data_IF_869326614304
#
_entry.id   IF_869326614304
#
_cell.length_a   1.000
_cell.length_b   1.000
_cell.length_c   1.000
_cell.angle_alpha   90.00
_cell.angle_beta   90.00
_cell.angle_gamma   90.00
#
_symmetry.space_group_name_H-M   'P 1'
#
loop_
_entity.id
_entity.type
_entity.pdbx_description
1 polymer ?
#
# COMPACT_ATOMS: atom_id res chain seq x y z
N UNK A 1 -7.09 18.25 3.30
CA UNK A 1 -8.41 17.26 3.72
C UNK A 1 -7.83 15.24 3.30
N UNK A 2 -7.66 15.25 2.45
CA UNK A 2 -6.80 13.60 2.34
C UNK A 2 -5.37 13.65 2.96
N UNK A 3 -4.52 14.74 2.49
CA UNK A 3 -3.28 14.19 3.36
C UNK A 3 -3.45 14.50 5.16
N UNK A 4 -4.67 15.10 5.72
CA UNK A 4 -4.56 14.78 7.11
C UNK A 4 -5.06 13.83 7.40
N UNK A 5 -6.02 13.66 6.44
CA UNK A 5 -7.03 11.91 6.88
C UNK A 5 -5.74 10.53 6.52
N UNK A 6 -4.97 10.48 5.66
CA UNK A 6 -4.10 9.51 5.54
C UNK A 6 -2.90 9.98 6.88
N UNK A 7 -2.47 11.27 7.18
CA UNK A 7 -1.69 10.95 8.40
C UNK A 7 -2.39 10.39 9.86
N UNK A 8 -3.31 10.50 9.32
CA UNK A 8 -4.37 9.82 11.05
C UNK A 8 -4.56 8.43 10.50
N UNK A 9 -4.92 8.15 9.25
CA UNK A 9 -5.10 6.44 9.27
C UNK A 9 -3.88 5.49 8.98
N UNK A 10 -2.71 6.32 8.42
CA UNK A 10 -1.18 5.64 8.15
C UNK A 10 -0.03 6.67 8.15
N UNK A 11 0.55 6.74 9.11
CA UNK A 11 1.28 7.72 9.38
C UNK A 11 2.75 6.75 9.00
N UNK A 12 2.62 6.33 8.93
CA UNK A 12 4.11 5.78 7.48
C UNK A 12 3.55 5.87 5.99
N UNK A 13 2.69 6.26 5.48
CA UNK A 13 2.55 6.46 3.93
C UNK A 13 2.09 8.09 3.70
N UNK A 14 1.92 8.61 4.79
CA UNK A 14 2.13 9.75 5.11
C UNK A 14 3.73 10.71 5.18
N UNK A 15 4.58 9.95 6.02
CA UNK A 15 5.66 10.73 5.57
C UNK A 15 6.52 10.42 4.57
N UNK A 16 5.92 8.96 3.73
CA UNK A 16 6.17 9.14 2.37
C UNK A 16 6.21 10.69 1.26
N UNK A 17 5.39 10.76 1.65
CA UNK A 17 4.82 11.87 0.73
C UNK A 17 5.60 13.26 1.16
N UNK A 18 6.57 13.51 2.44
CA UNK A 18 7.15 14.29 2.28
C UNK A 18 8.63 14.30 0.97
N UNK A 19 8.78 13.12 0.79
CA UNK A 19 9.57 13.67 -0.47
C UNK A 19 9.77 14.31 -1.57
N UNK A 20 7.99 14.62 -1.74
CA UNK A 20 7.68 14.36 -3.40
C UNK A 20 7.69 16.24 -2.85
N UNK A 21 7.98 17.26 -4.00
CA UNK A 21 7.79 18.90 -3.61
C UNK A 21 6.58 18.94 -4.19
N UNK A 22 5.85 18.22 -5.50
CA UNK A 22 4.19 19.45 -5.88
C UNK A 22 3.39 18.80 -4.69
N UNK A 23 2.39 20.10 -4.77
CA UNK A 23 1.15 20.13 -3.54
C UNK A 23 -0.11 18.99 -4.25
N UNK A 24 -0.01 19.13 -5.78
CA UNK A 24 -1.15 18.23 -6.33
C UNK A 24 -0.35 17.08 -6.48
N UNK A 25 0.70 16.47 -7.06
CA UNK A 25 1.23 15.08 -6.85
C UNK A 25 1.07 14.70 -5.40
N UNK A 26 1.50 15.29 -4.46
CA UNK A 26 1.37 14.89 -3.21
C UNK A 26 -0.48 14.67 -2.95
N UNK A 27 -0.96 15.29 -3.15
CA UNK A 27 -2.56 15.09 -2.99
C UNK A 27 -3.13 13.39 -3.55
N UNK A 28 -2.42 13.59 -4.70
CA UNK A 28 -2.99 12.25 -5.53
C UNK A 28 -2.56 11.19 -5.24
N UNK A 29 -0.86 11.25 -5.00
CA UNK A 29 -0.15 10.01 -4.22
C UNK A 29 -0.75 9.51 -3.04
N UNK A 30 -1.52 10.42 -1.55
CA UNK A 30 -1.66 10.60 -0.60
C UNK A 30 -3.46 9.96 -0.52
N UNK A 31 -3.76 10.06 -2.29
CA UNK A 31 -5.29 9.64 -2.66
C UNK A 31 -4.73 8.17 -2.90
N UNK A 32 -4.72 7.61 -3.23
CA UNK A 32 -3.68 6.46 -3.84
C UNK A 32 -3.25 5.44 -2.91
N UNK A 33 -2.60 6.56 -1.76
CA UNK A 33 -2.49 5.32 -0.63
C UNK A 33 -3.35 5.22 0.30
N UNK A 34 -4.52 5.89 0.39
CA UNK A 34 -5.59 5.85 1.17
C UNK A 34 -6.88 4.77 0.38
N UNK A 35 -6.45 5.09 -0.82
CA UNK A 35 -7.14 3.70 -1.87
C UNK A 35 -6.33 2.54 -1.40
N UNK A 36 -5.06 2.16 -1.32
CA UNK A 36 -4.94 0.95 -0.73
C UNK A 36 -4.76 0.29 0.43
N UNK A 37 -4.93 1.41 0.91
CA UNK A 37 -5.91 1.34 2.68
C UNK A 37 -7.02 0.73 3.45
N UNK A 38 -7.76 1.12 2.16
CA UNK A 38 -9.56 0.75 2.34
C UNK A 38 -9.55 -0.28 1.43
N UNK A 39 -9.19 -1.09 0.64
CA UNK A 39 -8.62 -1.65 0.24
C UNK A 39 -8.32 -3.40 0.72
N UNK A 40 -7.55 -2.84 1.59
CA UNK A 40 -7.00 -3.93 2.54
C UNK A 40 -7.51 -4.12 3.75
N UNK A 41 -7.95 -3.03 4.24
CA UNK A 41 -8.98 -2.91 5.03
C UNK A 41 -9.83 -3.80 4.74
N UNK A 42 -10.75 -4.10 3.76
CA UNK A 42 -11.74 -4.73 3.00
C UNK A 42 -11.28 -6.13 3.39
N UNK A 43 -10.56 -6.64 2.94
CA UNK A 43 -9.96 -8.06 3.08
C UNK A 43 -9.34 -8.32 4.37
N UNK A 44 -8.76 -7.80 5.30
CA UNK A 44 -8.62 -8.05 7.05
C UNK A 44 -9.81 -8.09 8.21
N UNK A 45 -11.07 -6.60 7.81
CA UNK A 45 -12.06 -6.94 8.24
C UNK A 45 -13.81 -7.59 8.20
N UNK A 46 -13.05 -7.82 6.70
CA UNK A 46 -14.85 -9.02 6.04
C UNK A 46 -14.27 -10.42 6.14
N UNK A 47 -14.89 -10.90 7.23
CA UNK A 47 -14.15 -12.24 7.11
C UNK A 47 -15.23 -13.56 5.90
N UNK A 48 -16.15 -13.09 5.28
CA UNK A 48 -16.55 -13.63 4.16
C UNK A 48 -16.17 -12.98 3.16
N UNK A 49 -15.34 -14.21 1.90
CA UNK A 49 -15.11 -14.04 1.01
C UNK A 49 -16.26 -13.36 -0.23
N UNK A 50 -17.45 -13.77 -0.06
CA UNK A 50 -18.12 -13.17 -0.88
C UNK A 50 -18.56 -12.09 -0.55
N UNK A 51 -18.48 -11.72 0.68
CA UNK A 51 -18.89 -10.22 0.91
C UNK A 51 -17.86 -9.37 0.70
N UNK A 52 -16.56 -9.79 0.68
CA UNK A 52 -15.18 -9.37 0.17
C UNK A 52 -15.71 -8.81 -1.27
N UNK A 53 -15.92 -9.55 -2.10
CA UNK A 53 -16.21 -9.56 -3.58
C UNK A 53 -17.00 -8.50 -4.03
N UNK A 54 -18.21 -8.85 -3.00
CA UNK A 54 -18.93 -7.92 -3.05
C UNK A 54 -19.01 -6.17 -2.39
N UNK A 55 -18.07 -5.87 -1.76
CA UNK A 55 -17.59 -4.53 -1.43
C UNK A 55 -16.54 -3.87 -2.55
N UNK A 56 -16.07 -4.68 -2.82
CA UNK A 56 -14.90 -4.02 -4.23
C UNK A 56 -15.65 -3.84 -5.38
N UNK A 57 -16.26 -5.37 -5.44
CA UNK A 57 -17.56 -4.99 -7.06
C UNK A 57 -18.14 -3.59 -6.50
N UNK A 58 -18.57 -3.14 -5.28
CA UNK A 58 -19.63 -1.97 -4.96
C UNK A 58 -18.32 -0.72 -5.24
N UNK A 59 -17.15 -0.67 -4.90
CA UNK A 59 -16.04 0.20 -4.70
C UNK A 59 -16.25 0.43 -6.59
N UNK A 60 -15.78 -0.98 -7.68
CA UNK A 60 -16.02 -0.27 -9.46
C UNK A 60 -17.01 0.14 -9.58
N UNK A 61 -18.06 -0.23 -9.11
CA UNK A 61 -19.64 -0.02 -10.02
C UNK A 61 -19.79 1.80 -9.36
N UNK A 62 -19.10 2.47 -7.85
CA UNK A 62 -19.09 3.78 -7.39
C UNK A 62 -17.93 4.36 -8.21
N UNK A 63 -16.88 3.82 -8.81
CA UNK A 63 -16.00 4.50 -9.56
C UNK A 63 -16.44 4.63 -11.09
N UNK A 64 -17.50 3.95 -11.44
CA UNK A 64 -18.20 4.05 -13.07
C UNK A 64 -19.06 5.48 -12.79
N UNK A 65 -19.53 5.87 -11.76
CA UNK A 65 -20.80 7.05 -11.21
C UNK A 65 -20.00 7.82 -11.93
N UNK A 66 -20.78 9.38 -12.15
CA UNK A 66 -20.04 10.76 -12.48
C UNK A 66 -19.70 11.40 -10.73
N UNK A 67 -20.54 10.98 -10.15
CA UNK A 67 -20.38 11.16 -8.56
C UNK A 67 -21.04 10.40 -7.49
N UNK A 68 -20.70 10.21 -6.31
CA UNK A 68 -20.34 9.56 -5.46
C UNK A 68 -20.78 10.13 -3.81
N UNK A 69 -21.75 9.81 -2.86
CA UNK A 69 -21.44 10.34 -1.69
C UNK A 69 -20.44 9.53 -0.75
N UNK A 70 -19.49 8.76 -1.42
CA UNK A 70 -18.58 8.09 -0.59
C UNK A 70 -17.39 8.89 -0.65
N UNK A 71 -16.95 9.62 0.25
CA UNK A 71 -15.88 10.57 0.21
C UNK A 71 -14.57 10.10 -1.02
N UNK A 72 -14.14 9.18 -0.13
CA UNK A 72 -12.68 8.41 -1.12
C UNK A 72 -13.37 8.31 -3.00
N UNK A 73 -14.09 7.61 -3.16
CA UNK A 73 -14.31 7.47 -4.21
C UNK A 73 -15.09 8.34 -5.15
N UNK A 74 -15.72 9.41 -4.56
CA UNK A 74 -16.12 10.86 -5.43
C UNK A 74 -14.18 11.29 -5.46
N UNK A 75 -13.38 11.71 -4.32
CA UNK A 75 -11.64 12.38 -4.95
C UNK A 75 -11.27 10.87 -5.91
N UNK A 76 -11.77 9.70 -6.24
CA UNK A 76 -11.27 9.31 -7.12
C UNK A 76 -11.98 9.01 -8.63
N UNK A 77 -12.85 9.42 -8.68
CA UNK A 77 -13.96 9.84 -9.29
C UNK A 77 -12.69 11.12 -10.42
N UNK A 78 -12.54 11.99 -9.44
CA UNK A 78 -12.08 13.29 -10.27
C UNK A 78 -10.58 12.80 -11.24
N UNK A 79 -9.40 11.97 -9.91
CA UNK A 79 -8.39 11.57 -10.56
C UNK A 79 -8.70 10.81 -11.51
N UNK A 80 -9.92 9.86 -12.00
CA UNK A 80 -10.12 8.78 -12.63
C UNK A 80 -10.83 9.67 -14.10
N UNK A 81 -10.39 10.70 -14.10
CA UNK A 81 -10.59 11.71 -15.59
C UNK A 81 -9.64 11.50 -16.94
N UNK A 82 -8.42 10.85 -15.83
CA UNK A 82 -7.82 10.38 -16.49
C UNK A 82 -7.71 8.92 -16.77
N UNK A 83 -8.37 8.42 -17.84
CA UNK A 83 -8.82 7.23 -18.67
C UNK A 83 -7.25 6.05 -18.33
N UNK A 84 -6.38 6.79 -18.39
CA UNK A 84 -5.11 5.42 -18.03
C UNK A 84 -5.03 5.90 -16.72
N UNK A 85 -5.47 6.07 -16.17
CA UNK A 85 -5.41 6.21 -14.32
C UNK A 85 -6.28 5.49 -13.60
N UNK A 86 -7.69 5.75 -14.76
CA UNK A 86 -9.16 4.77 -14.22
C UNK A 86 -9.07 3.19 -14.56
N UNK A 87 -7.92 2.95 -15.74
CA UNK A 87 -7.92 1.71 -16.39
C UNK A 87 -7.25 1.02 -15.15
N UNK A 88 -6.07 1.28 -14.55
CA UNK A 88 -5.43 0.74 -13.64
C UNK A 88 -6.11 0.47 -12.16
N UNK A 89 -6.51 0.99 -11.83
CA UNK A 89 -7.40 1.35 -10.09
C UNK A 89 -8.33 0.41 -10.48
N UNK A 90 -9.14 0.35 -11.37
CA UNK A 90 -9.84 -1.22 -11.73
C UNK A 90 -9.45 -2.20 -12.22
N UNK A 91 -8.46 -2.07 -12.79
CA UNK A 91 -7.46 -3.55 -12.36
C UNK A 91 -7.15 -3.82 -11.42
N UNK A 92 -6.61 -3.01 -10.37
CA UNK A 92 -6.24 -3.59 -9.25
C UNK A 92 -7.88 -3.83 -8.60
N UNK A 93 -8.80 -3.02 -8.58
CA UNK A 93 -10.06 -3.90 -7.90
C UNK A 93 -10.36 -5.10 -7.90
N UNK A 94 -10.23 -5.38 -9.52
CA UNK A 94 -10.66 -6.89 -10.19
C UNK A 94 -9.15 -7.71 -9.94
N UNK A 95 -8.43 -7.33 -9.67
CA UNK A 95 -7.33 -8.19 -8.96
C UNK A 95 -7.69 -8.58 -7.42
N UNK A 96 -8.28 -7.63 -6.52
CA UNK A 96 -8.30 -7.83 -5.13
C UNK A 96 -9.44 -8.60 -4.87
N UNK A 97 -10.86 -8.85 -5.77
CA UNK A 97 -12.11 -9.55 -5.96
C UNK A 97 -11.18 -10.99 -5.79
N UNK A 98 -10.08 -11.58 -6.60
CA UNK A 98 -9.70 -13.14 -6.82
C UNK A 98 -8.83 -12.92 -5.65
N UNK A 99 -8.31 -12.01 -4.54
CA UNK A 99 -6.77 -12.35 -3.92
C UNK A 99 -7.43 -13.68 -2.91
N UNK A 100 -8.64 -13.94 -2.54
CA UNK A 100 -8.52 -15.25 -1.72
C UNK A 100 -7.81 -17.01 -2.60
N UNK A 101 -7.58 -16.63 -3.81
CA UNK A 101 -7.63 -17.99 -4.97
C UNK A 101 -5.44 -17.76 -4.87
N UNK A 102 -4.68 -16.34 -4.33
CA UNK A 102 -3.84 -16.08 -4.34
C UNK A 102 -3.41 -16.57 -3.03
N UNK A 103 -4.00 -16.42 -1.80
CA UNK A 103 -3.63 -16.48 -0.31
C UNK A 103 -3.20 -17.83 -0.01
N UNK A 104 -3.77 -18.79 -0.96
CA UNK A 104 -3.45 -20.23 -0.66
C UNK A 104 -2.05 -20.44 -0.71
N UNK A 105 -1.37 -20.26 -1.47
CA UNK A 105 -0.34 -20.67 -1.35
C UNK A 105 1.19 -19.57 -1.19
N UNK A 106 2.22 -19.53 -0.83
CA UNK A 106 3.22 -18.89 -0.61
C UNK A 106 3.88 -17.81 -1.76
N UNK A 107 3.77 -18.95 -2.92
CA UNK A 107 4.03 -18.64 -4.11
C UNK A 107 2.90 -18.17 -4.68
N UNK A 108 2.28 -18.13 -5.05
CA UNK A 108 0.73 -17.64 -5.65
C UNK A 108 0.88 -16.06 -4.87
N UNK A 109 0.60 -16.01 -3.58
CA UNK A 109 1.02 -15.03 -2.82
C UNK A 109 2.15 -13.90 -3.65
N UNK A 110 3.02 -14.36 -3.31
CA UNK A 110 4.44 -13.69 -3.83
C UNK A 110 3.97 -12.88 -5.24
N UNK A 111 3.62 -13.76 -6.47
CA UNK A 111 3.29 -13.60 -7.53
C UNK A 111 2.11 -12.45 -7.68
N UNK A 112 1.27 -12.53 -7.06
CA UNK A 112 0.06 -11.37 -6.72
C UNK A 112 0.75 -10.36 -6.53
N UNK A 113 1.44 -9.80 -5.27
CA UNK A 113 2.14 -9.25 -4.79
C UNK A 113 2.92 -8.17 -6.17
N UNK A 114 3.77 -9.26 -6.99
CA UNK A 114 4.62 -8.59 -7.80
C UNK A 114 3.67 -7.49 -8.91
N UNK A 115 2.25 -8.14 -9.05
CA UNK A 115 1.51 -7.93 -10.30
C UNK A 115 1.07 -6.34 -9.38
N UNK A 116 0.23 -6.35 -8.51
CA UNK A 116 -0.14 -5.41 -7.51
C UNK A 116 0.88 -4.64 -7.75
N UNK A 117 2.28 -4.70 -7.03
CA UNK A 117 2.98 -3.88 -7.27
C UNK A 117 3.33 -3.08 -8.18
N UNK A 118 3.44 -3.82 -9.73
CA UNK A 118 3.56 -2.99 -11.09
C UNK A 118 2.42 -2.34 -11.21
N UNK A 119 0.89 -2.32 -11.11
CA UNK A 119 -0.34 -1.45 -11.48
C UNK A 119 0.44 -0.18 -9.96
N UNK A 120 0.58 -0.75 -9.01
CA UNK A 120 0.25 0.98 -8.26
C UNK A 120 1.63 1.66 -8.94
N UNK A 121 3.14 0.95 -9.46
CA UNK A 121 3.94 2.04 -9.74
C UNK A 121 3.16 2.68 -11.12
N UNK A 122 2.68 1.48 -11.67
CA UNK A 122 2.29 2.25 -13.17
C UNK A 122 1.18 3.79 -12.45
N UNK A 123 0.28 3.58 -12.22
CA UNK A 123 -0.56 4.41 -11.53
C UNK A 123 0.59 5.82 -10.90
N UNK A 124 1.33 5.31 -10.09
CA UNK A 124 2.42 6.92 -9.78
C UNK A 124 3.04 7.53 -11.09
N UNK A 125 3.51 6.48 -11.90
CA UNK A 125 4.44 6.77 -12.78
C UNK A 125 3.33 7.99 -13.87
N UNK A 126 1.78 7.53 -13.94
CA UNK A 126 0.62 8.65 -14.42
C UNK A 126 0.18 9.45 -13.84
N UNK A 127 0.69 9.89 -12.84
CA UNK A 127 0.05 11.23 -11.78
C UNK A 127 1.09 12.13 -11.71
N UNK A 128 2.32 11.49 -12.06
CA UNK A 128 3.54 11.39 -11.65
C UNK A 128 4.27 13.25 -13.31
N UNK A 129 4.26 14.52 -12.85
CA UNK A 129 4.90 14.86 -13.80
C UNK A 129 6.10 14.49 -14.44
N UNK A 130 6.53 14.76 -16.40
CA UNK A 130 7.28 13.91 -16.70
C UNK A 130 9.04 14.39 -16.59
N UNK A 131 9.02 15.71 -15.66
CA UNK A 131 10.70 16.12 -15.78
C UNK A 131 10.90 16.40 -14.01
N UNK A 132 9.91 16.15 -12.86
CA UNK A 132 10.54 16.94 -11.67
C UNK A 132 10.17 15.46 -10.64
N UNK A 133 9.53 14.14 -10.16
CA UNK A 133 9.01 13.69 -9.25
C UNK A 133 8.85 12.47 -9.76
N UNK A 134 9.93 11.10 -9.75
CA UNK A 134 9.63 9.80 -9.83
C UNK A 134 9.47 9.09 -8.47
N UNK A 135 8.42 8.29 -8.77
CA UNK A 135 7.58 8.05 -7.04
C UNK A 135 7.63 6.67 -7.49
N UNK A 136 8.23 5.79 -6.35
CA UNK A 136 7.79 4.02 -6.31
C UNK A 136 7.91 3.81 -5.49
N UNK A 137 6.94 2.78 -5.47
CA UNK A 137 6.84 1.64 -4.20
C UNK A 137 7.73 0.40 -4.25
N UNK A 138 8.65 0.08 -3.16
CA UNK A 138 9.36 -0.93 -3.71
C UNK A 138 8.19 -2.14 -3.12
N UNK A 139 8.05 -3.37 -3.94
CA UNK A 139 7.80 -4.84 -3.84
C UNK A 139 7.44 -5.34 -2.40
N UNK A 140 8.67 -5.08 -1.57
CA UNK A 140 9.12 -5.04 -0.18
C UNK A 140 8.33 -4.44 0.91
N UNK A 141 7.91 -3.24 0.37
CA UNK A 141 7.39 -2.68 1.44
C UNK A 141 6.17 -2.25 1.34
N UNK A 142 5.41 -2.95 -0.13
CA UNK A 142 4.48 -2.81 -0.45
C UNK A 142 3.67 -4.56 0.34
N UNK A 143 4.40 -5.30 0.19
CA UNK A 143 3.80 -6.73 0.47
C UNK A 143 3.84 -6.36 2.33
N UNK A 144 4.78 -5.96 2.73
CA UNK A 144 5.03 -6.19 4.53
C UNK A 144 3.54 -5.07 4.87
N UNK A 145 3.58 -3.77 4.41
CA UNK A 145 2.50 -3.24 4.59
C UNK A 145 0.91 -3.69 4.34
N UNK A 146 0.79 -5.10 3.12
CA UNK A 146 -0.35 -5.59 3.40
C UNK A 146 -0.66 -6.53 4.97
N UNK A 147 0.56 -7.14 5.42
CA UNK A 147 0.34 -7.86 6.47
C UNK A 147 0.21 -7.05 7.38
N UNK A 148 0.60 -5.85 7.68
CA UNK A 148 0.87 -4.54 8.38
C UNK A 148 -0.83 -4.82 9.20
N UNK A 149 -2.02 -4.92 8.46
CA UNK A 149 -3.25 -5.24 8.93
C UNK A 149 -3.41 -6.74 9.50
N UNK A 150 -2.94 -7.33 9.53
CA UNK A 150 -3.19 -8.79 10.12
C UNK A 150 -2.63 -8.72 11.60
N UNK A 151 -4.08 -8.53 11.93
CA UNK A 151 -4.07 -8.86 13.49
C UNK A 151 -3.21 -9.94 14.07
N UNK A 152 -3.21 -10.75 13.25
CA UNK A 152 -2.78 -12.74 13.79
C UNK A 152 -1.08 -12.54 13.20
N UNK A 153 -0.47 -11.96 14.21
CA UNK A 153 1.10 -12.51 13.89
C UNK A 153 1.42 -14.17 13.52
N UNK A 154 1.99 -14.52 12.80
CA UNK A 154 2.03 -16.23 12.15
C UNK A 154 3.39 -16.75 12.36
N UNK A 155 3.82 -17.30 12.73
CA UNK A 155 5.36 -17.58 12.76
C UNK A 155 5.67 -18.02 11.21
N UNK A 156 4.38 -18.62 10.36
CA UNK A 156 4.86 -18.68 8.96
C UNK A 156 5.39 -17.68 8.23
N UNK A 157 4.70 -16.50 8.53
CA UNK A 157 5.12 -15.16 8.21
C UNK A 157 6.39 -15.12 7.92
N UNK A 158 7.23 -15.03 9.19
CA UNK A 158 8.91 -15.08 9.44
C UNK A 158 9.48 -15.54 8.31
N UNK A 159 9.25 -16.96 8.61
CA UNK A 159 9.78 -17.71 7.53
C UNK A 159 9.97 -17.39 5.90
N UNK A 160 8.88 -17.10 5.24
CA UNK A 160 8.65 -16.91 4.03
C UNK A 160 9.21 -15.42 3.52
N UNK A 161 9.23 -14.34 4.71
CA UNK A 161 9.62 -13.14 4.27
C UNK A 161 10.93 -13.04 4.47
N UNK A 162 11.59 -14.06 5.62
CA UNK A 162 13.37 -13.94 5.97
C UNK A 162 13.75 -14.61 4.18
N UNK A 163 13.13 -15.47 3.93
CA UNK A 163 14.17 -16.12 2.65
C UNK A 163 13.81 -15.37 1.18
N UNK A 164 12.87 -14.39 1.29
CA UNK A 164 12.15 -13.85 -0.15
C UNK A 164 13.40 -12.45 0.41
N UNK A 165 13.67 -12.15 1.82
CA UNK A 165 14.60 -10.82 1.97
C UNK A 165 15.95 -11.22 1.54
N UNK A 166 16.28 -12.65 2.31
CA UNK A 166 18.25 -12.82 1.31
C UNK A 166 18.01 -12.92 0.53
N UNK A 167 16.93 -12.76 -0.42
CA UNK A 167 17.33 -13.16 -2.29
C UNK A 167 16.98 -11.71 -2.89
N UNK A 168 16.87 -10.82 -1.96
CA UNK A 168 16.33 -9.33 -2.56
C UNK A 168 17.00 -8.29 -2.28
N UNK A 169 17.81 -7.48 -3.23
CA UNK A 169 17.91 -6.34 -3.25
C UNK A 169 17.18 -5.17 -2.01
N UNK A 170 17.53 -5.44 -0.68
CA UNK A 170 17.33 -4.44 0.17
C UNK A 170 17.80 -3.17 0.44
N UNK A 171 19.06 -3.46 -0.35
CA UNK A 171 19.83 -2.01 -0.55
C UNK A 171 19.12 -1.00 -1.07
N UNK A 172 17.87 -1.81 -2.38
CA UNK A 172 17.75 -0.46 -3.08
C UNK A 172 16.39 -0.11 -2.72
N UNK A 173 15.94 -0.35 -1.49
CA UNK A 173 15.00 0.35 -0.45
C UNK A 173 15.17 2.03 -0.19
N UNK A 174 14.23 3.16 -0.15
CA UNK A 174 14.61 4.48 0.16
C UNK A 174 14.83 4.02 1.67
N UNK A 175 15.41 5.14 2.21
CA UNK A 175 15.20 5.31 3.78
C UNK A 175 14.15 4.80 4.30
N UNK A 176 12.78 5.47 3.73
CA UNK A 176 11.26 5.12 4.81
C UNK A 176 11.21 3.75 4.19
N UNK A 177 11.01 3.47 3.37
CA UNK A 177 10.77 1.80 3.13
C UNK A 177 11.91 1.48 4.02
N UNK A 178 12.50 1.37 3.57
CA UNK A 178 14.02 0.29 4.51
C UNK A 178 13.21 -0.15 5.98
N UNK A 179 13.56 1.83 6.84
CA UNK A 179 13.31 1.87 8.04
C UNK A 179 11.49 0.72 8.91
N UNK A 180 10.43 1.13 7.88
CA UNK A 180 9.44 0.45 7.85
C UNK A 180 9.41 -1.13 7.95
N UNK A 181 9.78 -1.61 6.78
CA UNK A 181 10.34 -3.18 7.11
C UNK A 181 11.35 -3.52 7.59
N UNK A 182 12.17 -2.89 8.37
CA UNK A 182 12.91 -3.20 9.35
C UNK A 182 12.58 -3.62 10.49
N UNK A 183 11.48 -2.12 11.14
CA UNK A 183 10.75 -2.48 12.17
C UNK A 183 9.81 -3.51 12.01
N UNK A 184 8.63 -3.75 10.94
CA UNK A 184 8.04 -4.87 11.00
C UNK A 184 8.69 -6.06 11.01
N UNK A 185 9.50 -6.24 10.41
CA UNK A 185 10.56 -7.98 10.40
C UNK A 185 11.29 -8.00 11.99
N UNK A 186 11.66 -6.95 12.92
CA UNK A 186 12.15 -7.10 13.89
C UNK A 186 10.73 -7.47 15.04
N UNK A 187 9.62 -6.73 15.00
CA UNK A 187 8.41 -7.00 15.62
C UNK A 187 7.74 -8.79 15.22
N UNK A 188 7.85 -8.61 14.04
CA UNK A 188 7.10 -10.33 13.55
C UNK A 188 8.31 -11.56 14.06
N UNK A 189 9.66 -11.12 13.94
CA UNK A 189 10.17 -12.00 14.87
C UNK A 189 10.18 -12.06 16.03
N UNK A 190 9.81 -10.96 16.85
CA UNK A 190 9.37 -11.20 18.37
C UNK A 190 8.18 -11.75 18.71
N UNK A 191 7.01 -12.37 17.74
CA UNK A 191 5.88 -12.38 17.63
C UNK A 191 5.10 -11.31 18.47
N UNK A 192 5.44 -9.67 18.32
CA UNK A 192 5.17 -8.85 18.70
C UNK A 192 4.24 -8.36 17.78
N UNK A 193 3.03 -7.39 18.04
CA UNK A 193 1.96 -6.87 17.34
C UNK A 193 2.83 -5.48 16.15
N UNK A 194 2.78 -5.90 14.87
CA UNK A 194 3.40 -5.08 14.03
C UNK A 194 3.07 -3.69 13.92
N UNK A 195 1.87 -3.07 14.97
CA UNK A 195 1.73 -2.04 14.70
C UNK A 195 2.50 -0.84 15.14
N UNK A 196 3.43 -0.04 14.54
CA UNK A 196 4.45 0.60 14.78
C UNK A 196 4.04 2.23 15.60
N UNK A 197 4.50 2.56 16.23
CA UNK A 197 4.06 4.06 17.23
C UNK A 197 5.40 5.36 16.09
N UNK A 198 4.21 6.24 16.29
CA UNK A 198 4.69 7.26 15.68
C UNK A 198 6.52 7.50 16.00
N UNK A 199 6.63 7.43 17.10
CA UNK A 199 8.06 8.28 17.95
C UNK A 199 8.83 6.83 18.01
N UNK A 200 8.48 5.42 17.12
CA UNK A 200 9.51 4.30 17.31
C UNK A 200 9.98 4.66 15.45
N UNK A 201 8.86 4.74 14.69
CA UNK A 201 9.28 5.34 13.54
C UNK A 201 10.47 6.03 13.42
N UNK A 202 10.17 7.50 13.60
CA UNK A 202 10.61 8.61 13.23
C UNK A 202 12.14 8.29 14.29
N UNK A 203 12.34 7.82 15.03
CA UNK A 203 13.28 7.55 16.03
C UNK A 203 14.19 6.58 14.72
N UNK A 204 13.53 5.71 14.69
CA UNK A 204 14.39 4.50 13.85
C UNK A 204 14.84 5.33 11.83
N UNK A 205 13.88 5.83 11.63
CA UNK A 205 13.93 6.80 10.21
C UNK A 205 15.18 7.90 10.52
N UNK A 206 15.49 8.78 11.69
CA UNK A 206 16.53 9.74 11.84
C UNK A 206 17.62 8.59 11.96
N UNK A 207 18.06 7.43 12.49
CA UNK A 207 19.22 6.24 12.31
C UNK A 207 19.18 6.23 11.38
N UNK A 208 18.15 5.95 10.27
CA UNK A 208 18.54 5.37 8.80
C UNK A 208 19.08 6.54 8.27
N UNK A 209 18.40 7.60 8.08
CA UNK A 209 19.05 8.50 7.55
C UNK A 209 20.55 9.18 7.81
N UNK A 210 20.81 9.66 9.01
CA UNK A 210 21.97 9.92 9.64
C UNK A 210 23.58 8.61 9.55
N UNK A 211 22.66 7.09 9.89
CA UNK A 211 23.70 6.17 9.42
C UNK A 211 24.37 5.54 8.56
N UNK A 212 24.22 6.20 7.10
CA UNK A 212 23.97 5.15 5.91
C UNK A 212 24.54 4.35 5.34
#
# INVERSE_FOLDING_TARGET
MIINELKNKNYFRYIQLLILDSKEIKNNTALIFLFEYEIIKIFFSTKEPLLRKIKYQWLIDELEKKESHFYLAQHLINLCENLSVKKEILKLLVCFQKIDDYMESPIKNVLFFKEINTIFNSIFKKIMQPNRDSFNISFFSQLIYFYYFDNNVKVHFYSEFNNILKTSKINELDCFEKTFVKICIKKSKNLEYMKISKLEFIYKLILCMVFR
#
